data_IF_918195556401
#
_entry.id   IF_918195556401
#
_cell.length_a   1.000
_cell.length_b   1.000
_cell.length_c   1.000
_cell.angle_alpha   90.00
_cell.angle_beta   90.00
_cell.angle_gamma   90.00
#
_symmetry.space_group_name_H-M   'P 1'
#
loop_
_entity.id
_entity.type
_entity.pdbx_description
1 polymer ?
#
# COMPACT_ATOMS: atom_id res chain seq x y z
N UNK A 1 -2.20 31.48 18.50
CA UNK A 1 -1.79 30.36 17.43
C UNK A 1 -2.66 30.30 16.82
N UNK A 2 -3.44 30.07 15.76
CA UNK A 2 -4.26 29.15 15.31
C UNK A 2 -3.87 27.29 14.83
N UNK A 3 -4.31 26.76 15.56
CA UNK A 3 -4.29 25.81 15.10
C UNK A 3 -5.14 25.34 13.97
N UNK A 4 -4.96 24.39 12.79
CA UNK A 4 -6.33 24.32 11.91
C UNK A 4 -7.05 23.40 12.87
N UNK A 5 -8.54 23.40 12.75
CA UNK A 5 -9.35 22.86 13.29
C UNK A 5 -9.52 21.68 12.78
N UNK A 6 -8.64 20.70 12.67
CA UNK A 6 -8.29 19.15 12.34
C UNK A 6 -9.40 18.40 13.11
N UNK A 7 -10.85 18.41 12.62
CA UNK A 7 -11.62 17.19 13.13
C UNK A 7 -11.29 15.90 12.79
N UNK A 8 -11.98 15.23 14.19
CA UNK A 8 -11.53 13.86 13.88
C UNK A 8 -12.70 13.39 12.86
N UNK A 9 -11.90 12.21 11.82
CA UNK A 9 -12.84 11.87 10.82
C UNK A 9 -13.01 10.20 11.24
N UNK A 10 -14.58 10.20 11.28
CA UNK A 10 -15.15 8.55 11.85
C UNK A 10 -14.83 7.40 10.23
N UNK A 11 -14.51 6.39 10.37
CA UNK A 11 -14.38 5.56 9.60
C UNK A 11 -16.27 5.07 9.01
N UNK A 12 -15.92 5.14 7.76
CA UNK A 12 -17.36 4.48 7.39
C UNK A 12 -16.64 3.15 6.60
N UNK A 13 -17.99 2.63 6.97
CA UNK A 13 -17.77 0.86 6.71
C UNK A 13 -18.00 0.69 5.04
N UNK A 14 -18.99 1.98 4.41
CA UNK A 14 -18.76 1.56 3.09
C UNK A 14 -17.92 1.89 2.02
N UNK A 15 -16.38 2.72 2.64
CA UNK A 15 -15.50 3.33 2.16
C UNK A 15 -14.48 3.15 2.48
N UNK A 16 -13.63 2.18 1.99
CA UNK A 16 -12.93 1.19 3.00
C UNK A 16 -11.17 1.90 2.97
N UNK A 17 -11.20 2.77 3.01
CA UNK A 17 -10.15 3.92 2.60
C UNK A 17 -10.21 4.64 3.88
N UNK A 18 -11.79 4.83 4.58
CA UNK A 18 -12.17 5.67 5.42
C UNK A 18 -11.47 5.63 6.41
N UNK A 19 -11.09 4.12 7.06
CA UNK A 19 -9.84 3.61 8.01
C UNK A 19 -8.66 4.68 8.29
N UNK A 20 -8.24 3.76 6.72
CA UNK A 20 -7.19 5.00 6.95
C UNK A 20 -7.02 6.15 7.78
N UNK A 21 -7.56 6.58 6.55
CA UNK A 21 -7.40 8.52 6.75
C UNK A 21 -7.72 8.48 7.92
N UNK A 22 -8.80 7.84 8.74
CA UNK A 22 -8.84 8.47 10.27
C UNK A 22 -7.61 7.70 11.13
N UNK A 23 -7.23 6.89 10.62
CA UNK A 23 -5.97 6.64 11.55
C UNK A 23 -4.49 7.42 11.09
N UNK A 24 -4.57 8.21 10.23
CA UNK A 24 -3.56 8.70 9.66
C UNK A 24 -4.05 10.61 10.92
N UNK A 25 -5.20 10.42 10.41
CA UNK A 25 -5.74 11.58 10.83
C UNK A 25 -5.47 11.96 12.81
N UNK A 26 -5.73 10.41 13.29
CA UNK A 26 -5.84 10.30 14.79
C UNK A 26 -4.18 10.51 15.40
N UNK A 27 -3.18 9.99 14.27
CA UNK A 27 -1.92 10.72 14.26
C UNK A 27 -1.33 12.16 14.27
N UNK A 28 -1.67 12.61 13.50
CA UNK A 28 -2.43 14.47 13.22
C UNK A 28 -2.47 15.01 14.65
N UNK A 29 -3.05 14.62 15.01
CA UNK A 29 -4.24 15.19 16.17
C UNK A 29 -3.91 14.91 17.73
N UNK A 30 -2.06 13.34 17.38
CA UNK A 30 -1.94 12.58 18.61
C UNK A 30 -1.65 14.15 19.50
N UNK A 31 -0.63 14.90 19.56
CA UNK A 31 -0.42 16.18 20.48
C UNK A 31 -1.63 16.40 21.77
N UNK A 32 -2.46 16.95 21.31
CA UNK A 32 -3.68 17.37 21.74
C UNK A 32 -4.29 16.04 22.29
N UNK A 33 -4.32 14.91 21.88
CA UNK A 33 -5.24 13.58 21.90
C UNK A 33 -4.50 12.92 23.18
N UNK A 34 -3.08 13.14 23.35
CA UNK A 34 -2.33 12.21 24.76
C UNK A 34 -2.64 12.88 26.24
N UNK A 35 -3.45 13.79 26.11
CA UNK A 35 -4.01 14.21 27.17
C UNK A 35 -5.29 13.52 27.82
N UNK A 36 -6.37 13.35 26.93
CA UNK A 36 -7.56 12.45 27.15
C UNK A 36 -6.95 10.74 26.40
N UNK A 37 -6.57 10.47 25.83
CA UNK A 37 -5.92 9.12 25.47
C UNK A 37 -4.50 8.66 26.00
N UNK A 38 -4.43 7.69 27.26
CA UNK A 38 -3.90 7.22 28.12
C UNK A 38 -2.82 6.52 27.73
N UNK A 39 -3.35 5.52 26.99
CA UNK A 39 -2.77 4.10 26.22
C UNK A 39 -1.51 4.08 25.36
N UNK A 40 -0.22 4.96 25.62
CA UNK A 40 0.92 4.86 24.60
C UNK A 40 0.68 3.67 23.68
N UNK A 41 0.49 2.55 24.38
CA UNK A 41 0.49 1.27 23.52
C UNK A 41 -0.44 1.34 22.07
N UNK A 42 -1.36 1.96 22.12
CA UNK A 42 -2.32 1.95 20.93
C UNK A 42 -1.51 2.79 19.66
N UNK A 43 -1.23 3.56 20.50
CA UNK A 43 -0.55 4.86 19.69
C UNK A 43 0.64 4.14 18.21
N UNK A 44 1.33 3.22 19.08
CA UNK A 44 2.63 2.63 18.66
C UNK A 44 2.03 1.34 17.33
N UNK A 45 1.03 0.72 18.11
CA UNK A 45 0.37 0.20 17.38
C UNK A 45 -0.44 0.10 15.75
N UNK A 46 -1.09 1.74 16.31
CA UNK A 46 -1.77 2.33 14.47
C UNK A 46 -0.08 2.93 13.85
N UNK A 47 0.95 3.56 14.52
CA UNK A 47 1.99 3.75 13.73
C UNK A 47 2.43 2.79 12.77
N UNK A 48 2.31 1.70 13.01
CA UNK A 48 3.06 0.28 12.82
C UNK A 48 2.68 -0.03 11.80
N UNK A 49 0.82 0.27 12.12
CA UNK A 49 -0.17 -0.49 10.62
C UNK A 49 0.09 0.27 9.54
N UNK A 50 -0.43 1.51 9.94
CA UNK A 50 -0.24 2.41 8.41
C UNK A 50 0.50 2.22 7.35
N UNK A 51 2.12 1.88 7.40
CA UNK A 51 2.99 1.83 6.86
C UNK A 51 2.40 0.10 5.90
N UNK A 52 1.91 -0.79 6.68
CA UNK A 52 0.91 -1.98 5.84
C UNK A 52 0.02 -1.74 5.07
N UNK A 53 -0.76 -0.46 5.60
CA UNK A 53 -2.13 -0.09 4.76
C UNK A 53 -1.99 0.73 3.61
N UNK A 54 -0.87 1.75 3.47
CA UNK A 54 -0.50 3.01 2.75
C UNK A 54 -0.26 2.05 1.01
N UNK A 55 0.39 0.92 1.14
CA UNK A 55 0.63 -0.01 -0.38
C UNK A 55 -0.75 0.16 -0.68
N UNK A 56 -1.61 -0.91 -0.05
CA UNK A 56 -3.09 -1.06 -0.43
C UNK A 56 -3.59 0.63 -0.67
N UNK A 57 -3.63 1.39 -0.78
CA UNK A 57 -4.15 2.70 -1.13
C UNK A 57 -3.40 3.11 -2.33
N UNK A 58 -2.63 3.00 -2.58
CA UNK A 58 -1.67 3.47 -3.40
C UNK A 58 -2.01 2.37 -4.83
N UNK A 59 -2.28 1.40 -4.54
CA UNK A 59 -2.97 0.15 -5.34
C UNK A 59 -4.07 0.26 -6.14
N UNK A 60 -4.67 0.66 -5.03
CA UNK A 60 -6.46 0.33 -5.21
C UNK A 60 -6.44 1.98 -5.99
N UNK A 61 -5.82 3.13 -5.72
CA UNK A 61 -6.23 4.27 -6.14
C UNK A 61 -5.61 4.08 -7.59
N UNK A 62 -4.47 3.26 -8.02
CA UNK A 62 -3.94 3.53 -9.25
C UNK A 62 -4.86 2.55 -9.98
N UNK A 63 -5.54 1.56 -9.36
CA UNK A 63 -6.57 0.32 -10.31
C UNK A 63 -7.95 1.11 -10.25
N UNK A 64 -8.20 1.94 -9.98
CA UNK A 64 -9.23 2.74 -9.81
C UNK A 64 -9.45 3.85 -10.68
N UNK A 65 -8.62 3.96 -11.75
CA UNK A 65 -8.42 4.88 -12.75
C UNK A 65 -8.79 4.72 -14.28
N UNK A 66 -9.57 4.57 -13.93
CA UNK A 66 -10.50 4.27 -15.58
C UNK A 66 -10.19 4.90 -16.72
N UNK A 67 -9.39 5.82 -16.85
CA UNK A 67 -8.81 6.60 -18.24
C UNK A 67 -6.91 6.45 -18.56
N UNK A 68 -6.36 5.28 -17.52
CA UNK A 68 -5.08 4.94 -17.78
C UNK A 68 -4.76 4.07 -17.23
N UNK A 69 -5.67 3.10 -16.35
CA UNK A 69 -5.14 1.65 -16.00
C UNK A 69 -5.41 0.35 -17.07
N UNK A 70 -4.45 0.32 -17.96
CA UNK A 70 -4.55 -0.81 -19.14
C UNK A 70 -4.68 -2.29 -18.85
N UNK A 71 -5.26 -3.58 -19.27
CA UNK A 71 -5.20 -4.38 -17.82
C UNK A 71 -3.94 -4.92 -17.92
N UNK A 72 -2.81 -4.95 -19.12
CA UNK A 72 -1.35 -5.25 -18.39
C UNK A 72 -0.70 -4.84 -17.61
N UNK A 73 -1.56 -3.16 -17.07
CA UNK A 73 -0.33 -3.12 -15.39
C UNK A 73 -1.02 -3.60 -14.24
N UNK A 74 -2.09 -4.55 -14.32
CA UNK A 74 -2.74 -5.18 -13.25
C UNK A 74 -1.75 -6.19 -12.55
N UNK A 75 -1.07 -6.92 -13.24
CA UNK A 75 0.54 -7.96 -12.94
C UNK A 75 1.26 -7.10 -11.96
N UNK A 76 1.75 -6.16 -13.04
CA UNK A 76 3.01 -5.13 -12.50
C UNK A 76 2.34 -4.80 -11.07
N UNK A 77 1.07 -4.09 -10.67
CA UNK A 77 0.60 -3.30 -9.35
C UNK A 77 0.76 -4.36 -8.49
N UNK A 78 -0.07 -5.78 -8.74
CA UNK A 78 -0.19 -6.79 -7.84
C UNK A 78 1.41 -7.44 -7.12
N UNK A 79 1.91 -7.36 -8.27
CA UNK A 79 3.69 -7.87 -7.68
C UNK A 79 4.62 -6.89 -6.96
N UNK A 80 4.22 -5.58 -7.15
CA UNK A 80 4.43 -4.28 -6.54
C UNK A 80 4.06 -4.26 -5.15
N UNK A 81 2.77 -4.47 -5.10
CA UNK A 81 2.01 -4.28 -3.93
C UNK A 81 2.50 -5.51 -2.74
N UNK A 82 2.61 -7.16 -3.23
CA UNK A 82 3.38 -8.18 -2.52
C UNK A 82 4.21 -7.56 -2.01
N UNK A 83 5.94 -7.08 -3.02
CA UNK A 83 7.10 -6.39 -2.64
C UNK A 83 7.04 -5.62 -1.59
N UNK A 84 6.31 -4.70 -1.84
CA UNK A 84 6.09 -3.80 -0.70
C UNK A 84 5.38 -3.96 0.52
N UNK A 85 4.64 -4.70 0.37
CA UNK A 85 4.35 -5.61 1.86
C UNK A 85 5.67 -6.46 2.84
N UNK A 86 6.04 -7.19 1.68
CA UNK A 86 7.15 -7.75 2.37
C UNK A 86 8.82 -7.17 2.86
N UNK A 87 8.79 -6.03 1.93
CA UNK A 87 9.75 -5.14 2.90
C UNK A 87 9.43 -4.29 3.87
N UNK A 88 8.32 -3.75 4.09
CA UNK A 88 8.01 -3.22 5.52
C UNK A 88 7.83 -4.17 6.71
N UNK A 89 8.59 -4.14 7.90
CA UNK A 89 8.71 -4.59 8.76
C UNK A 89 8.10 -4.01 10.30
N UNK A 90 6.87 -4.69 10.14
CA UNK A 90 5.38 -4.12 11.09
C UNK A 90 6.74 -4.90 13.00
N UNK A 91 6.65 -4.06 14.03
CA UNK A 91 7.61 -4.00 15.35
C UNK A 91 6.28 -4.55 16.31
N UNK A 92 5.08 -4.28 16.38
CA UNK A 92 4.21 -5.05 16.75
C UNK A 92 3.57 -6.13 16.09
N UNK A 93 3.02 -7.17 17.27
CA UNK A 93 2.39 -8.09 16.51
C UNK A 93 0.95 -8.23 16.09
N UNK A 94 0.05 -6.74 16.31
CA UNK A 94 -1.15 -6.67 15.47
C UNK A 94 -0.49 -5.84 13.90
N UNK A 95 0.87 -5.51 13.59
CA UNK A 95 1.27 -4.79 12.42
C UNK A 95 1.29 -6.27 12.06
N UNK A 96 2.49 -7.04 12.25
CA UNK A 96 2.91 -8.64 11.95
C UNK A 96 2.06 -9.61 11.88
N UNK A 97 0.83 -9.78 12.21
CA UNK A 97 -0.35 -10.23 12.05
C UNK A 97 -1.39 -9.70 10.87
N UNK A 98 -1.26 -8.47 10.84
CA UNK A 98 -2.02 -7.75 9.86
C UNK A 98 -1.19 -7.91 8.18
N UNK A 99 -0.05 -7.96 8.35
CA UNK A 99 1.08 -7.70 7.36
C UNK A 99 0.40 -9.70 6.69
N UNK A 100 0.54 -10.33 7.17
CA UNK A 100 0.61 -11.58 7.18
C UNK A 100 -0.68 -12.18 6.55
N UNK A 101 -1.57 -11.50 7.43
CA UNK A 101 -3.14 -11.94 6.66
C UNK A 101 -3.49 -11.31 5.06
N UNK A 102 -2.78 -10.12 4.84
CA UNK A 102 -2.72 -9.34 3.96
C UNK A 102 -2.08 -9.63 2.64
N UNK A 103 -0.91 -10.59 2.87
CA UNK A 103 -0.14 -11.16 2.10
C UNK A 103 -0.50 -12.62 2.11
N UNK A 104 -1.44 -13.33 2.56
CA UNK A 104 -2.35 -14.21 2.59
C UNK A 104 -3.40 -14.10 1.52
N UNK A 105 -4.30 -13.14 1.71
CA UNK A 105 -5.54 -12.69 0.96
C UNK A 105 -5.21 -12.14 -0.44
N UNK A 106 -4.01 -11.59 -0.38
CA UNK A 106 -3.88 -11.03 -1.65
C UNK A 106 -3.15 -12.31 -2.45
N UNK A 107 -2.30 -12.83 -1.88
CA UNK A 107 -2.01 -14.49 -2.97
C UNK A 107 -2.69 -15.24 -3.27
N UNK A 108 -4.10 -15.46 -2.55
CA UNK A 108 -5.53 -16.14 -2.84
C UNK A 108 -6.11 -15.80 -3.67
N UNK A 109 -6.46 -14.47 -3.44
CA UNK A 109 -7.19 -13.56 -4.28
C UNK A 109 -7.01 -13.27 -5.70
N UNK A 110 -5.51 -12.58 -5.74
CA UNK A 110 -5.13 -12.22 -7.31
C UNK A 110 -4.13 -13.24 -7.55
N UNK A 111 -3.73 -13.82 -6.94
CA UNK A 111 -2.35 -14.66 -7.98
C UNK A 111 -2.83 -15.79 -8.94
N UNK A 112 -4.18 -15.66 -8.84
CA UNK A 112 -4.78 -16.36 -9.99
C UNK A 112 -5.05 -15.57 -11.90
N UNK A 113 -4.49 -14.14 -11.07
CA UNK A 113 -4.45 -13.11 -12.51
C UNK A 113 -3.32 -13.39 -12.88
N UNK A 114 -2.19 -13.83 -12.63
CA UNK A 114 -1.22 -14.34 -13.45
C UNK A 114 -1.49 -15.48 -14.24
N UNK A 115 -2.12 -16.53 -13.91
CA UNK A 115 -2.33 -17.64 -13.96
C UNK A 115 -3.25 -17.32 -15.64
N UNK A 116 -3.93 -16.13 -15.34
CA UNK A 116 -5.15 -15.67 -16.19
C UNK A 116 -4.89 -15.56 -18.05
N UNK A 117 -4.09 -16.29 -18.69
CA UNK A 117 -3.52 -16.20 -20.10
C UNK A 117 -4.03 -14.66 -20.61
N UNK A 118 -5.23 -14.41 -20.52
CA UNK A 118 -5.69 -12.56 -21.10
C UNK A 118 -4.67 -11.82 -20.52
N UNK A 119 -4.68 -11.44 -18.92
CA UNK A 119 -3.91 -10.68 -18.30
C UNK A 119 -2.50 -10.57 -18.68
N UNK A 120 -2.01 -11.90 -18.24
CA UNK A 120 -0.47 -12.72 -18.57
C UNK A 120 -0.12 -11.86 -19.90
N UNK A 121 -0.78 -12.27 -20.92
CA UNK A 121 -0.64 -12.04 -22.63
C UNK A 121 -0.70 -10.17 -22.72
N UNK A 122 -1.68 -9.67 -22.16
CA UNK A 122 -1.59 -8.23 -22.07
C UNK A 122 -0.29 -7.46 -21.54
N UNK A 123 -0.02 -8.44 -20.58
CA UNK A 123 1.14 -7.60 -19.30
C UNK A 123 2.55 -7.68 -20.39
N UNK A 124 2.34 -9.24 -21.04
CA UNK A 124 3.58 -9.69 -21.72
C UNK A 124 3.58 -8.53 -23.13
N UNK A 125 2.63 -7.97 -24.09
CA UNK A 125 2.68 -7.19 -24.97
C UNK A 125 2.73 -5.82 -24.85
N UNK A 126 2.59 -5.91 -23.76
CA UNK A 126 2.71 -3.88 -23.05
C UNK A 126 4.25 -3.99 -23.77
N UNK A 127 4.25 -2.77 -24.31
CA UNK A 127 6.00 -2.56 -24.95
C UNK A 127 6.53 -1.10 -24.15
N UNK A 128 5.79 -0.78 -22.98
CA UNK A 128 5.88 -0.25 -22.26
C UNK A 128 6.84 -0.84 -20.86
N UNK A 129 6.00 -2.02 -20.44
CA UNK A 129 6.67 -2.60 -19.36
C UNK A 129 7.97 -3.53 -19.94
N UNK A 130 7.97 -3.94 -21.27
CA UNK A 130 9.63 -4.10 -21.71
C UNK A 130 10.16 -3.25 -21.70
N UNK A 131 10.33 -2.09 -21.98
CA UNK A 131 10.92 -0.98 -21.83
C UNK A 131 11.43 -0.56 -20.46
N UNK A 132 10.30 -0.58 -19.59
CA UNK A 132 10.48 -0.01 -18.27
C UNK A 132 11.53 -1.03 -17.44
N UNK A 133 11.44 -3.30 -18.18
CA UNK A 133 12.17 -3.62 -17.26
C UNK A 133 13.47 -3.88 -18.23
N UNK A 134 13.62 -3.29 -19.32
CA UNK A 134 15.03 -3.10 -19.85
C UNK A 134 15.57 -1.90 -19.25
N UNK A 135 14.99 -0.55 -18.83
CA UNK A 135 15.76 0.20 -18.49
C UNK A 135 15.76 0.21 -16.76
N UNK A 136 15.51 -0.28 -16.20
CA UNK A 136 15.80 -1.09 -14.37
C UNK A 136 16.79 -1.84 -14.63
N UNK A 137 16.91 -2.85 -15.77
CA UNK A 137 18.62 -3.46 -15.89
C UNK A 137 19.40 -2.50 -16.66
N UNK A 138 19.06 -2.08 -16.95
CA UNK A 138 20.12 -1.00 -17.23
C UNK A 138 20.97 -0.05 -15.99
N UNK A 139 20.00 0.16 -15.28
CA UNK A 139 20.49 1.03 -14.30
C UNK A 139 21.06 0.47 -13.29
N UNK A 140 20.99 -0.76 -13.13
CA UNK A 140 21.51 -1.89 -11.95
C UNK A 140 23.06 -2.92 -12.48
N UNK A 141 22.93 -2.61 -14.01
CA UNK A 141 24.37 -3.38 -14.13
C UNK A 141 25.17 -1.71 -14.85
N UNK A 142 24.91 -0.24 -14.82
CA UNK A 142 26.06 0.77 -14.74
C UNK A 142 27.23 0.18 -13.68
N UNK A 143 28.47 0.14 -13.34
CA UNK A 143 29.59 0.42 -12.63
C UNK A 143 29.66 0.96 -11.96
N UNK A 144 29.67 1.20 -10.35
CA UNK A 144 30.54 2.45 -9.70
C UNK A 144 31.73 2.33 -10.49
N UNK A 145 31.41 3.53 -11.20
CA UNK A 145 33.39 4.04 -11.62
C UNK A 145 34.07 4.80 -10.30
N UNK A 146 35.09 3.79 -9.72
CA UNK A 146 35.37 4.32 -8.37
C UNK A 146 36.59 4.29 -8.54
#
# INVERSE_FOLDING_TARGET
MGLPLIKTKQAVDTRWNSLLIMLERLLEIKDPLSVAITNASDWSVISDCLPVLKPLELTTTELSGEKYVTMSSVIPLVRGLQHNLKTIKPVSEVGLWLQNKLIETISRRLGSLESNKIVAKTTFLDSRLRKLHSDLKKMQTTPKVG
#
